data_IF_619994501452
#
_entry.id   IF_619994501452
#
_cell.length_a   1.000
_cell.length_b   1.000
_cell.length_c   1.000
_cell.angle_alpha   90.00
_cell.angle_beta   90.00
_cell.angle_gamma   90.00
#
_symmetry.space_group_name_H-M   'P 1'
#
loop_
_entity.id
_entity.type
_entity.pdbx_description
1 polymer ?
#
# COMPACT_ATOMS: atom_id res chain seq x y z
N UNK A 1 -0.26 -28.75 14.11
CA UNK A 1 0.46 -27.47 13.58
C UNK A 1 0.60 -26.24 14.70
N UNK A 2 1.35 -26.02 15.15
CA UNK A 2 1.49 -25.23 16.69
C UNK A 2 2.33 -24.06 15.84
N UNK A 3 1.63 -22.60 15.82
CA UNK A 3 2.14 -21.35 15.43
C UNK A 3 3.43 -21.11 16.75
N UNK A 4 4.74 -21.18 16.37
CA UNK A 4 5.55 -20.31 17.43
C UNK A 4 6.07 -18.48 17.42
N UNK A 5 5.52 -18.31 18.21
CA UNK A 5 6.16 -16.87 18.00
C UNK A 5 7.43 -16.67 19.13
N UNK A 6 8.29 -16.49 18.59
CA UNK A 6 9.52 -15.91 19.40
C UNK A 6 9.26 -14.29 20.21
N UNK A 7 9.69 -14.32 21.32
CA UNK A 7 10.05 -13.33 22.24
C UNK A 7 10.43 -12.19 21.58
N UNK A 8 9.90 -10.76 22.29
CA UNK A 8 11.01 -9.85 21.19
C UNK A 8 11.88 -10.21 21.98
N UNK A 9 13.07 -10.08 20.94
CA UNK A 9 14.76 -9.72 21.33
C UNK A 9 15.17 -8.47 21.11
N UNK A 10 15.52 -7.92 22.07
CA UNK A 10 16.62 -6.78 21.23
C UNK A 10 17.81 -6.90 20.91
N UNK A 11 17.98 -6.54 19.44
CA UNK A 11 19.24 -6.76 18.38
C UNK A 11 19.58 -5.77 17.76
N UNK A 12 19.17 -4.65 17.99
CA UNK A 12 19.16 -3.62 17.10
C UNK A 12 20.92 -2.73 17.44
N UNK A 13 21.56 -3.06 18.02
CA UNK A 13 22.38 -2.61 18.38
C UNK A 13 24.28 -2.37 17.28
N UNK A 14 24.18 -3.36 16.56
CA UNK A 14 25.11 -3.17 15.43
C UNK A 14 24.86 -2.41 14.09
N UNK A 15 23.48 -1.80 14.52
CA UNK A 15 22.98 -1.33 13.17
C UNK A 15 23.83 0.56 13.07
N UNK A 16 24.60 0.35 12.25
CA UNK A 16 25.20 1.91 11.62
C UNK A 16 24.24 3.14 11.69
N UNK A 17 24.10 4.27 11.67
CA UNK A 17 23.83 5.66 12.04
C UNK A 17 22.90 5.29 9.87
N UNK A 18 23.66 5.25 9.02
CA UNK A 18 23.77 5.08 7.54
C UNK A 18 22.71 4.50 7.22
N UNK A 19 23.00 2.99 7.93
CA UNK A 19 22.07 2.01 7.85
C UNK A 19 20.66 2.25 8.00
N UNK A 20 20.60 2.63 9.23
CA UNK A 20 19.45 3.18 10.08
C UNK A 20 18.92 4.06 9.26
N UNK A 21 19.12 5.55 8.59
CA UNK A 21 18.73 6.40 7.70
C UNK A 21 17.91 6.09 6.13
N UNK A 22 19.12 4.66 6.19
CA UNK A 22 18.28 3.55 4.81
C UNK A 22 16.77 2.99 5.25
N UNK A 23 17.10 1.85 5.88
CA UNK A 23 15.89 1.26 6.95
C UNK A 23 14.96 1.75 6.79
N UNK A 24 14.94 3.47 7.62
CA UNK A 24 13.62 4.32 7.46
C UNK A 24 12.71 4.87 6.51
N UNK A 25 13.85 5.05 5.45
CA UNK A 25 13.58 5.42 4.28
C UNK A 25 12.64 4.33 3.34
N UNK A 26 13.28 3.43 3.25
CA UNK A 26 12.94 2.27 2.65
C UNK A 26 11.17 1.61 3.32
N UNK A 27 12.03 1.86 4.28
CA UNK A 27 9.96 1.58 5.33
C UNK A 27 9.12 2.67 5.33
N UNK A 28 9.41 3.82 4.89
CA UNK A 28 8.62 4.89 4.83
C UNK A 28 8.00 5.50 3.31
N UNK A 29 9.14 5.03 2.51
CA UNK A 29 9.04 5.25 1.26
C UNK A 29 7.78 4.53 0.57
N UNK A 30 7.01 3.52 0.95
CA UNK A 30 5.55 3.13 0.04
C UNK A 30 4.42 3.73 0.90
N UNK A 31 4.69 3.88 2.57
CA UNK A 31 3.90 4.65 3.32
C UNK A 31 3.48 6.21 2.79
N UNK A 32 4.67 6.86 2.30
CA UNK A 32 4.67 8.16 2.60
C UNK A 32 3.82 8.64 1.09
N UNK A 33 4.26 7.93 -0.06
CA UNK A 33 4.23 7.56 -1.12
C UNK A 33 2.61 7.21 -1.95
N UNK A 34 1.93 6.71 -0.25
CA UNK A 34 0.42 6.18 -0.57
C UNK A 34 -0.27 7.47 0.13
N UNK A 35 0.15 7.72 1.11
CA UNK A 35 -0.50 9.03 1.63
C UNK A 35 -0.10 10.00 0.95
N UNK A 36 0.83 11.00 0.95
CA UNK A 36 0.48 12.35 0.20
C UNK A 36 0.55 11.96 -1.24
N UNK A 37 0.51 10.65 -1.77
CA UNK A 37 -0.31 11.31 -3.45
C UNK A 37 -1.92 10.53 -3.44
N UNK A 38 -2.11 10.14 -2.63
CA UNK A 38 -4.02 9.98 -2.30
C UNK A 38 -4.29 10.53 -1.22
N UNK A 39 -3.80 11.33 -0.57
CA UNK A 39 -4.75 12.45 -0.30
C UNK A 39 -5.02 13.71 -1.26
N UNK A 40 -6.06 14.27 -1.07
CA UNK A 40 -6.72 15.09 -2.18
C UNK A 40 -6.39 16.50 -1.36
N UNK A 41 -6.21 17.52 -2.40
CA UNK A 41 -6.28 19.06 -1.95
C UNK A 41 -8.05 19.18 -1.47
N UNK A 42 -7.80 19.72 -0.31
CA UNK A 42 -9.17 20.68 0.71
C UNK A 42 -9.74 22.19 -0.35
N UNK A 43 -10.87 21.68 -0.50
CA UNK A 43 -11.59 23.38 -0.65
C UNK A 43 -12.53 23.65 0.36
N UNK A 44 -12.57 25.03 0.59
CA UNK A 44 -13.14 25.59 1.69
C UNK A 44 -14.33 26.15 1.15
N UNK A 45 -15.92 25.86 1.13
CA UNK A 45 -16.90 26.63 0.98
C UNK A 45 -17.41 27.33 2.38
N UNK A 46 -17.25 26.87 3.19
CA UNK A 46 -17.85 27.44 4.35
C UNK A 46 -16.52 28.56 5.14
N UNK A 47 -17.20 29.48 6.13
CA UNK A 47 -15.79 30.24 6.34
C UNK A 47 -15.60 29.63 7.58
N UNK A 48 -15.62 28.53 8.12
CA UNK A 48 -15.43 27.77 8.84
C UNK A 48 -14.37 26.81 8.57
N UNK A 49 -13.13 26.82 9.06
CA UNK A 49 -12.15 25.62 8.75
C UNK A 49 -12.19 24.38 9.03
N UNK A 50 -12.54 23.41 8.84
CA UNK A 50 -12.08 22.07 9.62
C UNK A 50 -11.04 21.81 10.87
N UNK A 51 -11.07 21.59 11.95
CA UNK A 51 -10.06 21.01 12.72
C UNK A 51 -9.26 20.38 12.19
N UNK A 52 -8.37 20.25 12.69
CA UNK A 52 -6.91 18.85 12.33
C UNK A 52 -7.34 17.42 12.80
N UNK A 53 -8.07 16.70 13.52
CA UNK A 53 -8.40 15.91 13.56
C UNK A 53 -10.16 15.60 12.47
N UNK A 54 -10.73 16.42 11.17
CA UNK A 54 -11.18 16.45 10.55
C UNK A 54 -10.52 15.88 9.17
N UNK A 55 -9.16 16.66 9.40
CA UNK A 55 -8.13 16.25 8.03
C UNK A 55 -7.68 14.61 8.29
N UNK A 56 -7.16 14.54 9.43
CA UNK A 56 -6.15 13.37 9.60
C UNK A 56 -6.89 12.37 8.91
N UNK A 57 -7.98 12.07 8.99
CA UNK A 57 -8.83 11.26 8.57
C UNK A 57 -8.76 10.84 6.85
N UNK A 58 -8.59 11.72 6.12
CA UNK A 58 -8.46 11.67 4.53
C UNK A 58 -7.05 11.25 4.14
N UNK A 59 -6.14 10.98 5.30
CA UNK A 59 -4.66 10.67 5.41
C UNK A 59 -4.62 9.07 5.54
N UNK A 60 -5.90 8.77 6.14
CA UNK A 60 -6.05 7.15 6.46
C UNK A 60 -6.11 5.97 5.04
N UNK A 61 -5.31 5.36 5.12
CA UNK A 61 -4.98 4.47 3.89
C UNK A 61 -6.83 3.81 3.43
N UNK A 62 -7.68 3.43 4.23
CA UNK A 62 -9.27 2.87 4.02
C UNK A 62 -9.74 3.99 3.49
N UNK A 63 -9.37 5.67 3.52
CA UNK A 63 -10.33 6.85 2.98
C UNK A 63 -9.66 7.09 1.68
N UNK A 64 -8.52 6.57 1.33
CA UNK A 64 -7.73 6.85 0.13
C UNK A 64 -8.34 5.54 -0.89
N UNK A 65 -8.15 4.88 -0.35
CA UNK A 65 -8.92 3.46 -1.32
C UNK A 65 -10.09 3.38 -1.69
N UNK A 66 -11.36 4.27 -0.87
CA UNK A 66 -12.59 4.45 -1.24
C UNK A 66 -12.81 5.07 -2.10
N UNK A 67 -11.76 6.29 -1.99
CA UNK A 67 -11.91 7.65 -3.06
C UNK A 67 -11.30 6.84 -4.59
N UNK A 68 -10.43 6.18 -4.87
CA UNK A 68 -10.78 5.39 -5.90
C UNK A 68 -11.30 4.62 -6.75
N UNK A 69 -12.03 3.86 -5.77
CA UNK A 69 -13.12 3.34 -5.87
C UNK A 69 -14.49 4.17 -6.53
N UNK A 70 -14.83 4.96 -5.69
CA UNK A 70 -15.68 5.80 -5.43
C UNK A 70 -15.32 6.95 -7.01
N UNK A 71 -14.60 7.29 -7.05
CA UNK A 71 -14.44 8.27 -8.38
C UNK A 71 -14.36 7.21 -9.75
N UNK A 72 -13.41 5.87 -9.67
CA UNK A 72 -14.45 5.13 -10.70
C UNK A 72 -15.69 4.44 -11.18
N UNK A 73 -16.56 4.64 -9.77
CA UNK A 73 -17.74 3.94 -9.96
C UNK A 73 -18.79 5.37 -10.25
N UNK A 74 -18.34 6.29 -10.12
CA UNK A 74 -19.33 7.83 -10.44
C UNK A 74 -19.10 7.93 -11.92
N UNK A 75 -17.64 7.47 -12.60
CA UNK A 75 -17.59 7.90 -13.74
C UNK A 75 -18.53 7.16 -14.07
N UNK A 76 -18.39 5.48 -14.33
CA UNK A 76 -19.16 4.53 -14.71
C UNK A 76 -20.60 4.79 -14.94
N UNK A 77 -21.21 5.68 -13.71
CA UNK A 77 -22.82 6.17 -13.72
C UNK A 77 -22.62 7.39 -14.64
N UNK A 78 -21.76 8.13 -14.74
CA UNK A 78 -21.94 9.58 -15.64
C UNK A 78 -22.42 9.04 -17.35
N UNK A 79 -23.51 9.75 -17.35
CA UNK A 79 -24.24 9.94 -18.50
C UNK A 79 -23.05 10.68 -20.00
N UNK A 80 -22.80 11.77 -19.41
CA UNK A 80 -21.81 12.79 -19.73
C UNK A 80 -20.79 12.88 -18.62
N UNK A 81 -19.81 13.21 -19.18
CA UNK A 81 -18.25 13.42 -18.41
C UNK A 81 -17.39 14.32 -19.22
N UNK A 82 -17.69 15.89 -18.84
CA UNK A 82 -17.08 16.94 -18.57
C UNK A 82 -15.37 16.87 -17.53
N UNK A 83 -14.99 18.41 -18.19
CA UNK A 83 -13.77 18.46 -17.25
C UNK A 83 -13.91 19.20 -16.04
N UNK A 84 -15.22 19.70 -15.83
CA UNK A 84 -15.61 19.97 -14.91
C UNK A 84 -16.33 18.85 -13.38
N UNK A 85 -16.55 18.12 -14.11
CA UNK A 85 -17.62 16.48 -13.43
C UNK A 85 -15.73 16.28 -12.82
N UNK A 86 -14.84 15.88 -13.64
CA UNK A 86 -13.53 15.74 -13.39
C UNK A 86 -12.64 16.21 -12.36
N UNK A 87 -12.98 17.80 -12.49
CA UNK A 87 -12.47 18.36 -11.49
C UNK A 87 -12.91 18.49 -9.93
N UNK A 88 -14.45 18.41 -9.55
CA UNK A 88 -15.50 18.19 -8.45
C UNK A 88 -15.73 16.90 -8.05
N UNK A 89 -15.33 16.00 -9.31
CA UNK A 89 -15.21 14.44 -7.85
C UNK A 89 -14.01 14.01 -7.50
N UNK A 90 -12.75 15.18 -7.87
CA UNK A 90 -11.44 15.03 -7.25
C UNK A 90 -11.28 16.41 -5.95
N UNK A 91 -12.04 16.93 -5.87
CA UNK A 91 -11.81 18.04 -5.23
C UNK A 91 -12.63 17.49 -3.50
N UNK A 92 -12.09 17.90 -2.22
CA UNK A 92 -12.58 17.75 -1.25
C UNK A 92 -13.40 18.90 -0.56
N UNK A 93 -14.54 19.07 -0.64
CA UNK A 93 -15.84 20.13 -0.04
C UNK A 93 -16.08 20.18 1.26
N UNK A 94 -15.22 20.90 1.88
CA UNK A 94 -15.68 21.20 3.19
C UNK A 94 -16.85 22.71 3.46
N UNK A 95 -17.92 22.03 3.76
CA UNK A 95 -19.14 22.52 4.20
C UNK A 95 -19.47 22.97 5.42
N UNK A 96 -20.97 23.98 5.93
CA UNK A 96 -21.06 24.50 7.10
C UNK A 96 -21.65 22.59 8.00
N UNK A 97 -21.88 21.15 7.50
CA UNK A 97 -22.31 20.42 7.82
C UNK A 97 -20.86 19.41 7.56
N UNK A 98 -19.85 19.64 7.50
CA UNK A 98 -18.94 18.82 7.20
C UNK A 98 -18.09 18.65 5.71
N UNK A 99 -17.33 17.36 5.76
CA UNK A 99 -17.24 16.90 4.67
C UNK A 99 -18.03 16.74 3.61
N UNK A 100 -18.20 17.09 2.03
CA UNK A 100 -18.95 16.41 1.15
C UNK A 100 -18.57 16.22 -0.19
N UNK A 101 -18.76 15.32 -0.54
CA UNK A 101 -17.89 14.80 -2.16
C UNK A 101 -19.11 13.67 -2.79
N UNK A 102 -21.00 14.42 -2.06
CA UNK A 102 -21.97 14.33 -3.22
C UNK A 102 -22.20 14.11 -4.43
N UNK A 103 -23.04 13.91 -5.38
CA UNK A 103 -23.19 14.40 -6.61
C UNK A 103 -23.63 16.14 -6.76
N UNK A 104 -24.50 16.11 -5.95
CA UNK A 104 -25.13 17.66 -6.05
C UNK A 104 -24.15 18.41 -5.63
N UNK A 105 -23.50 18.33 -5.12
CA UNK A 105 -21.63 18.90 -4.21
C UNK A 105 -21.28 19.36 -6.12
N UNK A 106 -21.41 18.63 -7.00
CA UNK A 106 -21.34 19.19 -8.49
C UNK A 106 -21.45 20.02 -8.32
N UNK A 107 -23.10 20.07 -9.02
CA UNK A 107 -23.96 21.43 -9.17
C UNK A 107 -23.96 22.54 -8.23
N UNK A 108 -23.72 22.44 -7.40
CA UNK A 108 -23.38 23.52 -6.17
C UNK A 108 -22.33 24.04 -6.42
N UNK A 109 -21.09 23.25 -6.65
CA UNK A 109 -19.67 23.99 -6.44
C UNK A 109 -19.38 24.56 -8.28
N UNK A 110 -20.14 24.78 -8.79
CA UNK A 110 -19.71 25.53 -10.41
C UNK A 110 -19.39 26.44 -11.02
N UNK A 111 -20.38 27.13 -9.77
CA UNK A 111 -19.68 28.78 -9.79
C UNK A 111 -18.64 29.16 -9.25
N UNK A 112 -17.88 28.29 -8.40
CA UNK A 112 -16.75 28.46 -7.37
C UNK A 112 -15.54 27.96 -8.37
N UNK A 113 -15.51 27.22 -9.44
CA UNK A 113 -14.44 27.17 -10.55
C UNK A 113 -13.82 28.38 -11.03
N UNK A 114 -12.67 28.05 -10.54
CA UNK A 114 -11.49 28.91 -10.68
C UNK A 114 -10.54 28.52 -12.36
N UNK A 115 -9.63 27.34 -11.91
CA UNK A 115 -9.04 26.37 -12.84
C UNK A 115 -9.80 25.05 -13.20
N UNK A 116 -9.82 24.50 -14.27
CA UNK A 116 -9.93 23.68 -14.85
C UNK A 116 -9.06 22.67 -15.31
N UNK A 117 -9.45 21.23 -15.65
CA UNK A 117 -8.18 20.38 -15.87
C UNK A 117 -8.07 20.78 -17.52
N UNK A 118 -7.03 20.24 -18.28
CA UNK A 118 -6.65 20.59 -19.85
C UNK A 118 -7.74 19.97 -20.80
N UNK A 119 -8.00 18.69 -19.82
CA UNK A 119 -8.89 17.43 -20.29
C UNK A 119 -9.72 16.95 -19.42
N UNK A 120 -10.73 16.13 -20.37
CA UNK A 120 -11.57 15.17 -19.17
C UNK A 120 -11.13 13.93 -18.94
N UNK A 121 -9.67 13.46 -19.60
CA UNK A 121 -9.14 12.93 -18.56
C UNK A 121 -7.80 13.21 -18.59
N UNK A 122 -6.90 12.37 -17.27
CA UNK A 122 -5.76 12.55 -17.49
C UNK A 122 -4.70 12.29 -18.64
N UNK A 123 -3.95 13.24 -19.22
CA UNK A 123 -3.16 12.68 -20.12
C UNK A 123 -1.95 11.80 -19.50
N UNK A 124 -1.42 10.69 -20.48
CA UNK A 124 -0.14 10.12 -20.34
C UNK A 124 1.03 10.03 -19.80
N UNK A 125 1.22 11.67 -19.70
CA UNK A 125 2.62 12.11 -19.73
C UNK A 125 2.56 13.40 -18.60
N UNK A 126 1.31 13.20 -17.58
CA UNK A 126 1.15 14.24 -16.83
C UNK A 126 1.96 14.49 -15.42
N UNK A 127 1.74 15.09 -14.34
CA UNK A 127 2.31 14.44 -13.41
C UNK A 127 1.86 13.36 -12.57
N UNK A 128 0.16 13.48 -12.58
CA UNK A 128 -0.86 12.78 -12.05
C UNK A 128 -0.20 11.09 -12.36
N UNK A 129 0.06 10.48 -14.08
CA UNK A 129 0.31 9.73 -14.72
C UNK A 129 1.55 9.26 -14.11
N UNK A 130 2.30 10.14 -13.52
CA UNK A 130 4.10 9.68 -13.23
C UNK A 130 4.08 8.91 -12.24
N UNK A 131 3.00 9.72 -11.00
CA UNK A 131 2.79 9.65 -9.18
C UNK A 131 2.33 8.07 -9.33
N UNK A 132 1.20 7.42 -10.67
CA UNK A 132 0.53 6.54 -10.74
C UNK A 132 1.38 5.38 -11.27
N UNK A 133 2.00 5.65 -12.28
CA UNK A 133 3.15 4.67 -12.85
C UNK A 133 4.02 4.24 -11.54
N UNK A 134 4.89 5.18 -10.65
CA UNK A 134 5.85 4.89 -9.37
C UNK A 134 4.89 3.72 -8.44
N UNK A 135 3.71 4.10 -7.73
CA UNK A 135 2.91 3.18 -7.07
C UNK A 135 2.56 2.41 -7.63
N UNK A 136 2.14 2.22 -9.44
CA UNK A 136 1.60 1.13 -9.78
C UNK A 136 2.90 0.18 -10.13
N UNK A 137 4.26 0.34 -10.00
CA UNK A 137 5.46 -0.42 -9.99
C UNK A 137 5.98 -0.63 -8.98
N UNK A 138 5.35 0.30 -7.68
CA UNK A 138 5.87 -0.66 -6.45
C UNK A 138 5.15 -1.87 -5.85
N UNK A 139 3.43 -1.53 -6.32
CA UNK A 139 2.49 -2.50 -6.23
C UNK A 139 2.81 -3.80 -7.09
N UNK A 140 2.94 -3.76 -8.31
CA UNK A 140 3.50 -4.85 -9.28
C UNK A 140 4.76 -5.57 -8.21
N UNK A 141 6.11 -4.69 -8.19
CA UNK A 141 6.56 -5.76 -7.25
C UNK A 141 6.36 -6.25 -6.29
N UNK A 142 5.34 -5.43 -5.66
CA UNK A 142 4.75 -6.43 -4.08
C UNK A 142 4.27 -7.56 -4.81
N UNK A 143 3.42 -7.48 -5.71
CA UNK A 143 2.84 -8.90 -6.29
C UNK A 143 3.60 -10.28 -6.00
N UNK A 144 4.86 -9.69 -7.02
CA UNK A 144 6.21 -10.44 -7.46
C UNK A 144 6.31 -11.23 -6.19
N UNK A 145 6.64 -10.59 -5.21
CA UNK A 145 7.54 -11.10 -3.71
C UNK A 145 6.93 -11.23 -3.10
N UNK A 146 5.23 -11.15 -2.80
CA UNK A 146 5.09 -12.16 -2.41
C UNK A 146 3.50 -13.12 -2.50
N UNK A 147 3.49 -13.16 -3.97
CA UNK A 147 2.87 -14.00 -4.91
C UNK A 147 3.86 -15.21 -5.73
N UNK A 148 5.28 -14.76 -5.69
CA UNK A 148 6.31 -15.26 -6.16
C UNK A 148 6.67 -16.99 -5.65
N UNK A 149 6.71 -16.79 -4.58
CA UNK A 149 7.21 -18.05 -3.16
C UNK A 149 6.04 -19.20 -3.08
N UNK A 150 4.44 -18.62 -3.72
CA UNK A 150 3.55 -19.16 -3.43
C UNK A 150 3.44 -20.27 -4.86
N UNK A 151 4.07 -19.72 -6.14
CA UNK A 151 3.62 -20.16 -7.23
C UNK A 151 4.95 -21.15 -7.78
N UNK A 152 6.26 -20.48 -7.41
CA UNK A 152 7.60 -21.08 -7.60
C UNK A 152 8.20 -21.31 -6.20
N UNK A 153 8.60 -22.24 -5.50
CA UNK A 153 9.33 -22.32 -4.50
C UNK A 153 10.73 -21.83 -5.14
N UNK A 154 11.21 -21.63 -6.53
CA UNK A 154 12.80 -20.73 -7.01
C UNK A 154 12.58 -19.93 -6.93
N UNK A 155 11.16 -18.91 -7.31
CA UNK A 155 11.35 -17.66 -6.95
C UNK A 155 11.57 -16.81 -6.41
N UNK A 156 11.63 -15.00 -6.00
CA UNK A 156 12.26 -14.58 -5.52
C UNK A 156 10.91 -14.03 -4.38
N UNK A 157 10.99 -14.60 -3.19
CA UNK A 157 10.36 -15.21 -2.13
C UNK A 157 10.54 -14.02 -1.01
N UNK A 158 9.20 -13.12 -0.51
CA UNK A 158 8.83 -12.69 0.45
C UNK A 158 9.61 -12.86 2.08
N UNK A 159 10.49 -12.42 2.39
CA UNK A 159 11.20 -12.84 4.01
C UNK A 159 10.11 -12.38 5.01
N UNK A 160 9.70 -14.01 5.36
CA UNK A 160 8.66 -14.29 6.70
C UNK A 160 9.44 -13.55 7.48
N UNK A 161 11.15 -13.61 7.71
CA UNK A 161 11.17 -12.43 9.15
C UNK A 161 11.21 -11.23 8.42
N UNK A 162 10.54 -10.23 8.56
CA UNK A 162 10.38 -8.44 8.27
C UNK A 162 11.26 -7.85 8.93
N UNK A 163 12.61 -7.07 8.41
CA UNK A 163 12.90 -6.40 8.59
C UNK A 163 12.20 -4.97 8.60
N UNK A 164 12.78 -3.91 9.23
CA UNK A 164 12.19 -2.68 9.95
C UNK A 164 11.99 -1.69 8.31
N UNK A 165 12.80 -2.23 6.97
CA UNK A 165 12.43 -1.92 5.65
C UNK A 165 11.23 -2.22 5.19
N UNK A 166 10.82 -3.43 5.20
CA UNK A 166 10.15 -4.29 4.59
C UNK A 166 8.43 -4.13 5.12
N UNK A 167 8.15 -3.54 6.17
CA UNK A 167 7.16 -3.30 7.18
C UNK A 167 5.51 -3.07 6.34
N UNK A 168 5.98 -1.56 5.93
CA UNK A 168 4.92 -1.00 5.42
C UNK A 168 4.90 -1.06 3.66
N UNK A 169 5.61 -2.31 3.40
CA UNK A 169 6.57 -2.55 2.04
C UNK A 169 4.62 -3.57 1.37
N UNK A 170 3.74 -3.94 2.23
CA UNK A 170 2.20 -4.36 1.46
C UNK A 170 1.47 -3.45 1.58
N UNK A 171 1.06 -1.86 1.81
CA UNK A 171 0.94 -0.88 1.63
C UNK A 171 1.03 -0.72 0.21
N UNK A 172 2.31 -1.12 -0.78
CA UNK A 172 2.37 -0.91 -1.81
C UNK A 172 1.03 -1.29 -3.03
N UNK A 173 0.89 -2.55 -2.50
CA UNK A 173 -0.83 -3.49 -2.95
C UNK A 173 -1.91 -2.39 -3.33
N UNK A 174 -1.83 -1.83 -2.24
CA UNK A 174 -3.17 -0.36 -2.85
C UNK A 174 -2.60 0.46 -3.50
N UNK A 175 -1.58 0.19 -3.69
CA UNK A 175 -1.50 1.35 -5.02
C UNK A 175 -1.72 0.74 -6.20
N UNK A 176 -2.08 -0.53 -6.54
CA UNK A 176 -2.93 -0.98 -7.71
C UNK A 176 -3.97 -0.73 -7.81
N UNK A 177 -4.67 -0.99 -6.79
CA UNK A 177 -6.25 -0.29 -6.81
C UNK A 177 -6.53 1.57 -7.45
N UNK A 178 -5.54 2.19 -7.30
CA UNK A 178 -5.29 3.39 -7.82
C UNK A 178 -4.97 3.42 -9.84
N UNK A 179 -4.74 2.43 -10.22
CA UNK A 179 -4.94 1.76 -11.51
C UNK A 179 -6.45 1.93 -11.93
N UNK A 180 -7.65 1.11 -11.11
CA UNK A 180 -8.83 1.61 -11.79
C UNK A 180 -9.39 3.23 -11.56
N UNK A 181 -8.83 4.29 -10.87
CA UNK A 181 -9.19 5.61 -11.23
C UNK A 181 -8.16 6.58 -11.78
N UNK A 182 -7.06 5.81 -12.73
CA UNK A 182 -6.26 6.87 -12.97
C UNK A 182 -5.99 7.53 -14.27
N UNK A 183 -7.28 7.59 -14.99
CA UNK A 183 -7.07 7.94 -15.88
C UNK A 183 -8.06 9.29 -15.36
N UNK A 184 -8.75 9.33 -14.14
CA UNK A 184 -10.18 9.94 -13.74
C UNK A 184 -9.78 10.90 -12.30
N UNK A 185 -8.23 10.89 -11.94
CA UNK A 185 -7.61 11.18 -11.04
C UNK A 185 -6.49 12.42 -11.03
N UNK A 186 -6.82 13.37 -10.78
CA UNK A 186 -5.96 15.16 -11.41
C UNK A 186 -6.39 15.70 -9.76
N UNK A 187 -5.04 16.31 -9.54
CA UNK A 187 -5.10 17.13 -8.99
C UNK A 187 -4.68 18.80 -9.54
N UNK A 188 -4.92 18.49 -10.63
CA UNK A 188 -4.70 20.08 -12.01
C UNK A 188 -6.04 20.60 -11.61
N UNK A 189 -6.74 21.20 -10.54
CA UNK A 189 -7.81 22.04 -10.50
C UNK A 189 -7.77 22.84 -9.31
N UNK A 190 -9.09 23.89 -9.77
CA UNK A 190 -8.73 25.08 -8.76
C UNK A 190 -10.04 25.38 -8.39
N UNK A 191 -10.41 25.81 -6.90
CA UNK A 191 -11.99 26.41 -6.45
C UNK A 191 -11.62 27.62 -5.88
N UNK A 192 -12.54 28.55 -6.06
CA UNK A 192 -12.45 29.52 -4.80
C UNK A 192 -13.19 29.37 -3.47
N UNK A 193 -12.03 29.41 -2.52
CA UNK A 193 -12.73 29.28 -0.68
C UNK A 193 -13.52 30.94 -0.96
N UNK A 194 -14.55 30.51 0.12
CA UNK A 194 -15.39 31.76 0.53
C UNK A 194 -14.48 32.98 0.92
N UNK A 195 -13.16 32.54 1.35
CA UNK A 195 -12.27 33.53 1.97
C UNK A 195 -11.89 34.63 0.78
N UNK A 196 -11.42 34.27 -0.37
CA UNK A 196 -10.97 34.52 -1.44
C UNK A 196 -12.04 35.45 -2.85
N UNK A 197 -13.16 35.54 -2.27
CA UNK A 197 -13.94 36.44 -2.71
C UNK A 197 -14.34 38.03 -1.87
N UNK A 198 -14.01 38.82 -2.40
CA UNK A 198 -14.05 40.22 -1.65
C UNK A 198 -15.37 40.43 -1.25
N UNK A 199 -15.73 40.90 -0.17
CA UNK A 199 -17.11 41.47 -0.11
C UNK A 199 -17.10 42.59 -0.90
N UNK A 200 -17.75 42.33 -1.81
CA UNK A 200 -18.33 43.31 -2.66
C UNK A 200 -18.32 43.27 -4.32
N UNK A 201 -17.80 42.15 -4.80
CA UNK A 201 -18.18 42.19 -5.84
C UNK A 201 -19.24 40.43 -6.13
N UNK A 202 -20.06 41.21 -6.94
CA UNK A 202 -21.29 39.73 -7.28
C UNK A 202 -21.07 39.40 -8.74
N UNK A 203 -19.75 38.94 -8.73
CA UNK A 203 -19.56 38.21 -10.24
C UNK A 203 -18.94 37.15 -9.87
N UNK A 204 -19.42 35.93 -10.72
CA UNK A 204 -18.68 34.61 -10.38
C UNK A 204 -17.45 34.46 -11.25
N UNK A 205 -16.32 34.27 -10.38
CA UNK A 205 -14.93 34.27 -10.44
C UNK A 205 -15.20 32.77 -11.53
N UNK A 206 -15.86 33.07 -13.32
CA UNK A 206 -15.91 32.07 -13.14
C UNK A 206 -14.78 32.04 -14.74
N UNK A 207 -14.55 30.34 -15.00
CA UNK A 207 -13.85 29.49 -16.04
C UNK A 207 -14.60 30.13 -17.24
N UNK A 208 -13.72 31.06 -18.02
CA UNK A 208 -14.58 31.89 -19.24
C UNK A 208 -14.95 30.76 -20.54
N UNK A 209 -16.58 29.86 -20.58
CA UNK A 209 -16.47 29.76 -21.77
C UNK A 209 -17.80 29.97 -21.74
N UNK A 210 -18.39 30.83 -22.88
CA UNK A 210 -19.45 31.17 -23.35
C UNK A 210 -21.25 30.73 -23.16
N UNK A 211 -21.19 29.18 -22.63
CA UNK A 211 -21.87 28.46 -22.00
C UNK A 211 -21.99 28.27 -20.51
N UNK A 212 -21.10 29.15 -19.60
CA UNK A 212 -21.10 29.33 -18.43
C UNK A 212 -21.81 30.54 -17.87
N UNK A 213 -22.84 31.35 -18.77
CA UNK A 213 -23.56 32.49 -18.03
C UNK A 213 -24.96 32.10 -18.37
N UNK A 214 -25.21 30.81 -19.12
CA UNK A 214 -26.26 30.44 -19.72
C UNK A 214 -26.84 29.52 -18.49
N UNK A 215 -25.71 28.74 -17.70
CA UNK A 215 -26.08 27.96 -16.71
C UNK A 215 -26.50 28.78 -15.60
N UNK A 216 -25.49 28.88 -15.47
CA UNK A 216 -25.70 30.28 -13.73
C UNK A 216 -27.06 30.91 -14.00
N UNK A 217 -27.73 31.41 -15.33
CA UNK A 217 -28.39 32.28 -14.94
C UNK A 217 -29.81 31.50 -14.76
N UNK A 218 -29.94 30.67 -14.49
CA UNK A 218 -31.15 29.21 -13.90
C UNK A 218 -30.89 28.43 -13.20
N UNK A 219 -31.00 28.28 -12.07
CA UNK A 219 -30.46 27.12 -10.54
C UNK A 219 -31.72 26.30 -10.70
N UNK A 220 -32.93 26.68 -11.54
CA UNK A 220 -34.13 26.13 -11.91
C UNK A 220 -34.39 25.06 -12.89
N UNK A 221 -33.47 25.23 -14.21
CA UNK A 221 -33.70 24.32 -14.89
C UNK A 221 -33.03 22.63 -14.29
N UNK A 222 -34.23 21.76 -14.11
CA UNK A 222 -34.01 20.54 -13.65
C UNK A 222 -33.03 19.94 -14.50
N UNK A 223 -31.56 20.01 -13.94
CA UNK A 223 -30.53 19.31 -14.98
C UNK A 223 -31.01 17.48 -15.04
N UNK A 224 -30.78 17.05 -16.14
CA UNK A 224 -31.37 16.00 -16.67
C UNK A 224 -30.26 14.92 -15.70
N UNK A 225 -30.86 14.38 -15.12
CA UNK A 225 -30.04 13.22 -14.24
C UNK A 225 -28.82 12.78 -14.85
N UNK A 226 -27.84 13.51 -14.83
CA UNK A 226 -26.49 13.48 -15.06
C UNK A 226 -26.13 11.93 -15.22
N UNK A 227 -26.35 11.36 -13.75
CA UNK A 227 -25.71 9.77 -13.30
C UNK A 227 -26.87 8.93 -13.49
N UNK A 228 -26.49 7.63 -13.56
CA UNK A 228 -27.00 6.47 -13.78
C UNK A 228 -27.47 6.22 -11.80
N UNK A 229 -28.66 5.29 -12.09
CA UNK A 229 -28.98 5.41 -10.89
C UNK A 229 -27.88 4.17 -10.25
N UNK A 230 -27.11 3.57 -9.00
CA UNK A 230 -26.66 2.69 -8.46
C UNK A 230 -27.02 1.13 -8.99
N UNK A 231 -27.99 1.30 -9.20
CA UNK A 231 -28.39 -0.71 -9.83
C UNK A 231 -28.30 -0.49 -11.21
N UNK A 232 -27.32 0.49 -11.83
CA UNK A 232 -27.10 0.22 -13.35
C UNK A 232 -25.71 -0.94 -13.44
N UNK A 233 -25.93 -1.69 -14.61
CA UNK A 233 -25.19 -3.36 -14.51
C UNK A 233 -23.81 -2.70 -14.27
N UNK A 234 -23.00 -1.77 -14.99
CA UNK A 234 -21.70 -1.55 -14.95
C UNK A 234 -21.20 -1.30 -14.03
N UNK A 235 -21.82 -0.36 -12.99
CA UNK A 235 -21.85 -0.02 -11.91
C UNK A 235 -21.61 -1.28 -10.75
N UNK A 236 -22.42 -2.09 -10.78
CA UNK A 236 -22.83 -3.37 -9.92
C UNK A 236 -21.26 -4.32 -10.28
N UNK A 237 -21.23 -4.35 -11.71
CA UNK A 237 -19.29 -5.17 -12.07
C UNK A 237 -18.96 -4.78 -11.12
N UNK A 238 -18.57 -3.31 -11.56
CA UNK A 238 -17.38 -2.97 -11.15
C UNK A 238 -17.22 -2.97 -9.47
N UNK A 239 -18.31 -2.76 -8.92
CA UNK A 239 -18.58 -2.65 -7.23
C UNK A 239 -17.83 -3.91 -7.01
N UNK A 240 -18.47 -5.32 -7.28
CA UNK A 240 -19.10 -6.27 -7.15
C UNK A 240 -17.15 -7.05 -7.81
N UNK A 241 -16.30 -6.34 -8.82
CA UNK A 241 -14.82 -6.74 -8.79
C UNK A 241 -14.13 -6.30 -7.51
N UNK A 242 -14.66 -4.46 -7.43
CA UNK A 242 -13.55 -4.31 -6.50
C UNK A 242 -13.27 -4.53 -5.31
N UNK A 243 -14.84 -5.16 -4.74
CA UNK A 243 -14.81 -5.91 -3.45
C UNK A 243 -14.18 -7.35 -3.64
N UNK A 244 -14.19 -7.62 -4.10
CA UNK A 244 -13.69 -9.14 -4.62
C UNK A 244 -11.99 -9.31 -4.69
N UNK A 245 -11.65 -7.80 -5.01
CA UNK A 245 -10.35 -7.97 -4.83
C UNK A 245 -9.73 -7.13 -3.63
N UNK A 246 -10.59 -6.36 -2.76
CA UNK A 246 -10.68 -5.95 -1.66
C UNK A 246 -10.50 -7.71 -0.41
N UNK A 247 -11.37 -8.35 -0.92
CA UNK A 247 -11.40 -9.61 -0.40
C UNK A 247 -10.13 -10.60 -0.19
N UNK A 248 -9.65 -10.61 -1.76
CA UNK A 248 -8.59 -11.19 -2.57
C UNK A 248 -7.36 -11.14 -1.62
N UNK A 249 -7.08 -9.76 -1.17
CA UNK A 249 -6.15 -9.13 -0.28
C UNK A 249 -6.31 -9.94 1.06
N UNK A 250 -7.34 -9.58 1.52
CA UNK A 250 -7.66 -10.10 2.63
C UNK A 250 -7.56 -11.75 3.25
N UNK A 251 -7.91 -12.10 2.15
CA UNK A 251 -7.51 -13.75 2.02
C UNK A 251 -5.79 -13.93 2.09
N UNK A 252 -5.20 -13.27 0.87
CA UNK A 252 -3.73 -13.32 0.94
C UNK A 252 -3.40 -12.71 2.55
N UNK A 253 -4.24 -11.70 2.84
CA UNK A 253 -3.46 -11.56 4.30
C UNK A 253 -3.71 -12.63 5.46
N UNK A 254 -4.98 -13.48 5.47
CA UNK A 254 -5.17 -14.52 5.90
C UNK A 254 -4.06 -16.02 5.72
N UNK A 255 -4.09 -15.94 4.74
CA UNK A 255 -3.04 -16.82 4.49
C UNK A 255 -1.26 -17.04 4.70
N UNK A 256 -1.42 -15.91 5.46
CA UNK A 256 0.02 -15.75 6.29
C UNK A 256 -0.18 -15.55 7.79
N UNK A 257 -1.66 -16.17 8.19
CA UNK A 257 -1.62 -16.62 9.57
C UNK A 257 -1.62 -18.02 9.51
N UNK A 258 -2.26 -18.63 8.42
CA UNK A 258 -2.32 -20.60 8.54
C UNK A 258 -1.06 -21.16 8.35
N UNK A 259 -0.65 -21.81 9.22
CA UNK A 259 0.38 -22.60 9.33
C UNK A 259 0.24 -23.53 8.45
N UNK A 260 1.54 -23.75 7.41
CA UNK A 260 1.65 -24.68 6.41
C UNK A 260 2.86 -25.70 6.93
N UNK A 261 2.48 -26.26 8.49
CA UNK A 261 3.65 -26.58 8.94
C UNK A 261 3.74 -26.41 10.29
N UNK A 262 5.33 -26.49 10.82
CA UNK A 262 5.72 -25.56 11.81
C UNK A 262 6.07 -24.30 11.55
N UNK A 263 5.84 -22.80 11.67
CA UNK A 263 6.05 -21.94 11.36
C UNK A 263 6.49 -21.09 12.25
N UNK A 264 7.30 -20.43 12.25
CA UNK A 264 8.64 -19.51 13.25
C UNK A 264 7.80 -18.35 12.79
N UNK A 265 7.35 -17.30 13.76
CA UNK A 265 7.22 -15.76 13.82
C UNK A 265 7.90 -15.14 14.41
N UNK A 266 8.60 -14.13 13.98
CA UNK A 266 9.11 -13.00 14.93
C UNK A 266 7.80 -12.10 15.44
N UNK A 267 8.35 -11.63 16.71
CA UNK A 267 7.19 -10.39 17.09
C UNK A 267 6.58 -9.38 16.08
N UNK A 268 7.49 -8.92 15.45
CA UNK A 268 7.55 -7.77 14.36
C UNK A 268 6.76 -8.47 13.35
N UNK A 269 6.88 -9.78 12.68
CA UNK A 269 6.09 -9.96 11.45
C UNK A 269 4.28 -10.70 12.58
N UNK A 270 4.53 -10.96 13.22
CA UNK A 270 3.15 -10.86 13.75
C UNK A 270 2.50 -9.66 13.99
N UNK A 271 2.70 -9.05 14.24
CA UNK A 271 2.34 -7.85 14.60
C UNK A 271 1.85 -6.86 13.54
N UNK A 272 2.85 -7.27 12.62
CA UNK A 272 2.36 -6.32 11.24
C UNK A 272 1.30 -7.22 10.27
N UNK A 273 1.33 -8.48 10.76
CA UNK A 273 -0.01 -9.69 10.12
C UNK A 273 -0.95 -9.05 10.50
N UNK A 274 -1.27 -8.42 11.77
CA UNK A 274 -2.02 -8.18 12.64
C UNK A 274 -2.94 -6.71 12.17
N UNK A 275 -1.47 -5.64 11.85
CA UNK A 275 -1.89 -4.73 11.23
C UNK A 275 -2.63 -4.53 10.14
N UNK A 276 -2.31 -5.01 9.31
CA UNK A 276 -2.56 -5.49 8.14
C UNK A 276 -4.18 -6.29 7.69
N UNK A 277 -4.03 -7.15 8.44
CA UNK A 277 -5.50 -7.70 8.93
C UNK A 277 -6.73 -6.72 9.50
N UNK A 278 -6.10 -5.82 10.24
CA UNK A 278 -6.85 -4.55 10.92
C UNK A 278 -7.44 -3.43 9.65
N UNK A 279 -6.73 -3.02 8.81
CA UNK A 279 -6.42 -2.32 7.61
C UNK A 279 -7.45 -3.00 6.58
N UNK A 280 -7.26 -3.50 5.98
CA UNK A 280 -7.67 -4.46 4.87
C UNK A 280 -8.97 -5.18 5.37
N UNK A 281 -9.06 -5.69 6.57
CA UNK A 281 -10.36 -5.91 6.77
C UNK A 281 -11.18 -5.01 7.27
N UNK A 282 -10.96 -3.73 8.33
CA UNK A 282 -11.81 -2.74 7.90
C UNK A 282 -12.31 -2.11 6.34
N UNK A 283 -11.65 -1.73 5.92
CA UNK A 283 -11.42 -1.27 4.88
C UNK A 283 -12.57 -2.13 3.95
N UNK A 284 -12.38 -3.46 3.56
CA UNK A 284 -13.29 -4.68 3.15
C UNK A 284 -14.84 -4.22 4.02
N UNK A 285 -14.67 -4.37 5.32
CA UNK A 285 -16.12 -4.14 5.87
C UNK A 285 -17.04 -2.64 5.63
N UNK A 286 -16.24 -1.62 5.48
CA UNK A 286 -16.44 -0.30 4.70
C UNK A 286 -16.90 -0.17 3.63
N UNK A 287 -16.11 -1.12 3.16
CA UNK A 287 -16.32 -0.75 1.26
C UNK A 287 -17.67 -1.48 1.11
N UNK A 288 -17.66 -2.69 1.80
CA UNK A 288 -19.04 -3.58 1.25
C UNK A 288 -20.41 -3.31 2.00
N UNK A 289 -20.45 -2.43 3.35
CA UNK A 289 -21.28 -1.68 3.80
C UNK A 289 -21.59 -0.36 2.81
N UNK A 290 -21.08 0.35 2.74
CA UNK A 290 -21.49 1.70 2.11
C UNK A 290 -21.43 1.75 0.58
N UNK A 291 -20.71 0.60 -0.11
CA UNK A 291 -20.87 0.78 -1.66
C UNK A 291 -21.28 -0.37 -1.95
N UNK A 292 -21.49 -1.21 -1.42
CA UNK A 292 -22.26 -2.35 -1.17
C UNK A 292 -23.97 -2.35 -1.16
N UNK A 293 -23.90 -2.29 0.80
CA UNK A 293 -25.81 -1.98 1.22
C UNK A 293 -26.18 -1.07 0.74
N UNK A 294 -25.78 -0.12 1.30
CA UNK A 294 -26.14 1.25 1.28
C UNK A 294 -26.25 1.98 -0.37
N UNK A 295 -24.87 1.89 -1.39
CA UNK A 295 -25.21 1.91 -2.43
C UNK A 295 -24.90 3.78 -2.32
N UNK A 296 -23.62 3.65 -1.55
CA UNK A 296 -23.35 5.60 -1.38
C UNK A 296 -22.81 5.98 -2.93
N UNK A 297 -22.64 7.40 -3.03
CA UNK A 297 -23.13 8.15 -3.83
C UNK A 297 -21.76 9.09 -4.03
N UNK A 298 -21.39 9.67 -2.77
CA UNK A 298 -20.13 10.27 -2.32
C UNK A 298 -18.81 9.27 -2.70
N UNK A 299 -18.09 10.80 -3.38
CA UNK A 299 -15.88 10.64 -3.09
C UNK A 299 -15.71 10.55 -1.96
N UNK A 300 -16.22 11.12 -0.67
CA UNK A 300 -15.83 11.25 0.10
C UNK A 300 -16.40 9.55 0.81
N UNK A 301 -15.93 9.24 2.14
CA UNK A 301 -16.40 8.47 2.81
C UNK A 301 -17.52 9.04 3.92
N UNK A 302 -18.83 8.31 3.73
CA UNK A 302 -19.96 9.14 4.77
C UNK A 302 -19.83 9.27 6.21
N UNK A 303 -18.82 8.26 6.48
CA UNK A 303 -18.41 8.05 7.48
C UNK A 303 -17.34 8.36 8.45
N UNK A 304 -16.59 9.83 7.57
CA UNK A 304 -15.60 10.31 7.86
C UNK A 304 -15.19 11.43 9.28
N UNK A 305 -16.33 11.91 9.18
CA UNK A 305 -16.46 12.92 10.52
C UNK A 305 -17.32 12.26 11.69
N UNK A 306 -17.46 10.63 11.19
CA UNK A 306 -17.68 10.35 13.01
C UNK A 306 -16.98 9.70 13.53
N UNK A 307 -17.06 9.79 14.87
CA UNK A 307 -16.18 9.81 16.28
C UNK A 307 -15.57 8.29 16.11
N UNK A 308 -16.53 7.30 15.61
CA UNK A 308 -15.98 5.42 15.56
C UNK A 308 -14.29 5.89 14.45
N UNK A 309 -14.97 6.54 13.07
CA UNK A 309 -14.05 6.61 11.79
C UNK A 309 -12.49 7.45 12.88
N UNK A 310 -13.27 8.58 13.26
CA UNK A 310 -11.26 9.22 14.10
C UNK A 310 -11.00 8.52 15.02
N UNK A 311 -11.51 7.87 15.88
CA UNK A 311 -11.22 6.74 16.87
C UNK A 311 -10.50 5.49 15.86
N UNK A 312 -10.76 5.11 15.25
CA UNK A 312 -10.03 3.91 14.34
C UNK A 312 -9.14 4.68 13.66
N UNK A 313 -9.02 6.13 13.15
CA UNK A 313 -7.78 6.65 12.42
C UNK A 313 -6.96 6.73 13.84
N UNK A 314 -6.86 7.43 14.64
CA UNK A 314 -5.78 7.66 15.97
C UNK A 314 -5.13 6.33 15.94
N UNK A 315 -5.98 4.90 16.14
CA UNK A 315 -5.48 4.40 16.94
C UNK A 315 -5.02 3.37 15.41
N UNK A 316 -5.05 3.48 14.32
CA UNK A 316 -4.41 2.99 13.27
C UNK A 316 -3.16 3.23 12.76
N UNK A 317 -2.92 4.77 13.76
CA UNK A 317 -1.83 5.34 13.34
C UNK A 317 -0.92 5.48 14.06
N UNK A 318 -1.46 5.41 15.81
CA UNK A 318 -0.67 4.85 16.83
C UNK A 318 0.39 3.43 16.47
N UNK A 319 -0.91 2.31 15.97
CA UNK A 319 -0.30 1.05 15.87
C UNK A 319 0.34 1.00 14.63
N UNK A 320 0.49 1.55 13.69
CA UNK A 320 1.86 1.78 12.68
C UNK A 320 3.12 2.35 13.25
N UNK A 321 2.86 3.67 13.93
CA UNK A 321 4.15 4.02 15.27
C UNK A 321 4.53 3.34 15.75
N UNK A 322 3.65 1.59 17.00
CA UNK A 322 3.74 0.54 17.42
C UNK A 322 4.83 -0.60 16.87
N UNK A 323 4.21 -0.32 15.54
CA UNK A 323 4.86 -1.29 14.65
C UNK A 323 6.57 -1.19 13.83
N UNK A 324 6.43 0.27 14.04
CA UNK A 324 7.99 1.09 13.71
C UNK A 324 8.96 0.25 14.58
N UNK A 325 8.82 0.98 16.32
CA UNK A 325 9.41 0.60 17.15
C UNK A 325 9.51 -0.58 17.65
N UNK A 326 8.83 -1.84 17.00
CA UNK A 326 8.83 -2.99 17.65
C UNK A 326 9.93 -3.29 16.44
N UNK A 327 9.61 -3.44 15.57
CA UNK A 327 10.64 -3.56 14.03
C UNK A 327 12.03 -3.34 14.16
N UNK A 328 11.93 -1.59 14.58
CA UNK A 328 13.61 -1.19 15.38
C UNK A 328 14.07 -2.38 16.20
N UNK A 329 13.23 -2.32 17.36
CA UNK A 329 13.77 -3.18 18.34
C UNK A 329 14.35 -4.61 17.81
N UNK A 330 13.48 -5.17 16.83
CA UNK A 330 14.19 -6.48 16.21
C UNK A 330 15.22 -6.43 15.46
N UNK A 331 15.09 -5.82 14.49
CA UNK A 331 16.03 -5.73 13.84
C UNK A 331 16.96 -5.38 13.90
N UNK A 332 17.90 -6.46 12.94
CA UNK A 332 19.54 -6.95 12.74
C UNK A 332 19.91 -6.83 11.71
N UNK A 333 21.20 -6.53 11.28
CA UNK A 333 22.00 -6.71 10.06
C UNK A 333 22.89 -8.42 10.17
N UNK A 334 22.76 -9.08 9.66
CA UNK A 334 23.50 -10.41 9.08
C UNK A 334 24.74 -10.54 8.55
N UNK A 335 25.50 -11.38 8.55
CA UNK A 335 26.62 -11.24 8.34
C UNK A 335 26.80 -11.27 7.06
N UNK A 336 25.90 -11.75 6.10
CA UNK A 336 25.90 -11.06 4.40
C UNK A 336 25.75 -9.14 3.80
N UNK A 337 25.67 -9.03 5.27
CA UNK A 337 24.92 -7.29 4.94
C UNK A 337 23.36 -7.19 4.89
N UNK A 338 22.60 -8.22 4.61
CA UNK A 338 21.04 -8.40 4.97
C UNK A 338 20.46 -7.72 6.40
N UNK A 339 19.35 -7.61 6.45
CA UNK A 339 18.45 -6.88 7.63
C UNK A 339 17.71 -8.56 7.76
N UNK A 340 16.82 -8.33 9.15
CA UNK A 340 16.20 -9.74 9.33
C UNK A 340 15.50 -9.22 10.76
N UNK A 341 14.85 -9.68 11.45
CA UNK A 341 14.11 -9.80 12.58
C UNK A 341 14.36 -10.92 13.31
N UNK A 342 14.82 -12.36 12.84
CA UNK A 342 15.05 -13.31 12.79
C UNK A 342 16.05 -13.57 14.18
N UNK A 343 16.19 -14.03 15.06
CA UNK A 343 17.44 -14.78 15.36
C UNK A 343 18.21 -15.97 15.39
N UNK A 344 19.51 -15.99 15.14
CA UNK A 344 20.47 -17.06 14.67
C UNK A 344 20.54 -17.98 13.54
N UNK A 345 21.13 -18.55 13.20
CA UNK A 345 21.77 -18.77 12.23
C UNK A 345 20.80 -19.59 11.33
N UNK A 346 19.35 -20.03 11.62
CA UNK A 346 18.22 -20.19 10.69
C UNK A 346 17.54 -19.17 9.97
N UNK A 347 17.75 -17.74 10.70
CA UNK A 347 17.29 -16.42 10.16
C UNK A 347 18.35 -15.74 9.09
N UNK A 348 19.48 -16.26 9.50
CA UNK A 348 20.65 -15.78 8.54
C UNK A 348 20.75 -16.38 7.62
N UNK A 349 20.74 -17.93 7.66
CA UNK A 349 20.34 -18.68 6.08
C UNK A 349 19.19 -18.20 5.40
N UNK A 350 17.77 -17.87 5.72
CA UNK A 350 17.15 -17.45 5.25
C UNK A 350 17.15 -15.75 4.66
N UNK A 351 17.81 -14.86 5.35
CA UNK A 351 18.09 -13.85 5.00
C UNK A 351 19.24 -13.49 3.53
N UNK A 352 20.26 -14.65 3.62
CA UNK A 352 21.82 -14.45 3.23
C UNK A 352 21.50 -15.80 1.69
N UNK A 353 21.03 -16.82 1.93
CA UNK A 353 20.85 -17.70 0.68
C UNK A 353 19.85 -17.84 -0.48
N UNK A 354 18.80 -17.04 -0.15
CA UNK A 354 18.07 -16.09 -1.18
C UNK A 354 18.24 -16.42 -2.82
N UNK A 355 18.25 -17.60 -3.09
CA UNK A 355 18.89 -17.85 -4.95
C UNK A 355 19.19 -18.28 -5.27
N UNK A 356 19.46 -18.90 -6.70
CA UNK A 356 20.84 -19.63 -6.90
C UNK A 356 21.27 -18.58 -7.75
N UNK A 357 21.48 -17.38 -7.58
CA UNK A 357 22.62 -16.36 -8.27
C UNK A 357 23.43 -15.87 -6.93
N UNK A 358 23.24 -16.04 -5.42
CA UNK A 358 24.29 -15.86 -4.52
C UNK A 358 25.04 -17.08 -3.55
N UNK A 359 24.90 -18.23 -4.44
CA UNK A 359 25.27 -19.27 -4.36
C UNK A 359 26.64 -19.30 -5.54
N UNK A 360 27.57 -20.11 -4.69
CA UNK A 360 28.93 -20.18 -5.09
C UNK A 360 29.02 -21.50 -4.71
N UNK A 361 28.75 -22.94 -5.71
CA UNK A 361 28.18 -24.06 -5.64
C UNK A 361 30.10 -24.13 -5.69
N UNK A 362 30.45 -24.76 -4.79
CA UNK A 362 32.26 -25.46 -5.05
C UNK A 362 31.42 -26.88 -5.02
N UNK A 363 31.78 -27.84 -5.78
CA UNK A 363 31.88 -29.30 -6.18
C UNK A 363 33.61 -29.56 -5.83
N UNK A 364 33.63 -29.40 -4.66
CA UNK A 364 35.39 -30.31 -4.82
C UNK A 364 34.90 -31.63 -4.40
N UNK A 365 35.66 -32.95 -5.24
CA UNK A 365 35.74 -34.21 -5.39
C UNK A 365 37.24 -34.56 -4.07
N UNK A 366 36.82 -34.52 -2.66
CA UNK A 366 38.02 -34.90 -2.20
C UNK A 366 38.27 -36.47 -1.91
N UNK A 367 39.10 -37.58 -2.51
CA UNK A 367 39.46 -38.27 -2.20
C UNK A 367 39.58 -38.75 -0.75
N UNK A 368 38.69 -39.59 -0.11
CA UNK A 368 38.73 -39.92 1.58
C UNK A 368 39.36 -41.05 1.44
N UNK A 369 40.31 -41.09 2.71
CA UNK A 369 41.01 -42.87 2.95
C UNK A 369 40.55 -43.74 2.84
N UNK A 370 39.31 -43.76 2.46
CA UNK A 370 38.36 -45.33 2.33
C UNK A 370 37.82 -45.08 0.70
N UNK A 371 37.59 -46.28 0.20
CA UNK A 371 37.38 -46.41 -1.28
C UNK A 371 35.93 -46.03 -1.54
N UNK A 372 35.75 -45.00 -1.38
CA UNK A 372 34.24 -44.40 -2.33
C UNK A 372 34.80 -42.92 -2.39
N UNK A 373 33.62 -42.65 -3.47
CA UNK A 373 34.01 -41.57 -4.42
C UNK A 373 32.82 -40.24 -3.36
N UNK A 374 33.56 -39.09 -2.30
CA UNK A 374 32.69 -38.25 -1.21
C UNK A 374 32.78 -37.06 -2.41
N UNK A 375 31.47 -37.08 -2.56
CA UNK A 375 31.13 -35.33 -3.07
C UNK A 375 30.75 -34.91 -1.73
N UNK A 376 31.70 -33.66 -1.73
CA UNK A 376 30.85 -32.10 -0.40
C UNK A 376 30.55 -31.19 -1.48
N UNK A 377 29.12 -30.88 -1.50
CA UNK A 377 28.71 -29.67 -1.73
C UNK A 377 28.74 -28.44 -0.73
N UNK A 378 29.82 -27.37 -1.13
CA UNK A 378 29.58 -26.40 -0.53
C UNK A 378 29.43 -25.21 -1.14
N UNK A 379 28.17 -24.31 -0.27
CA UNK A 379 27.52 -23.34 -0.46
C UNK A 379 27.93 -22.47 0.16
N UNK A 380 28.25 -21.13 -0.33
CA UNK A 380 28.98 -20.38 0.03
C UNK A 380 28.51 -19.05 -0.01
N UNK A 381 27.08 -18.27 0.46
CA UNK A 381 26.79 -17.27 0.30
C UNK A 381 27.78 -15.84 -0.13
N UNK A 382 27.65 -15.10 -1.13
CA UNK A 382 28.50 -14.03 -1.41
C UNK A 382 28.91 -13.23 -0.34
N UNK A 383 30.44 -12.52 0.18
CA UNK A 383 30.55 -12.54 1.27
C UNK A 383 30.56 -12.47 2.95
N UNK A 384 30.07 -13.92 3.09
CA UNK A 384 29.43 -14.65 4.12
C UNK A 384 30.34 -15.07 4.96
N UNK A 385 31.18 -15.34 5.87
CA UNK A 385 31.74 -15.28 7.12
C UNK A 385 32.05 -16.79 7.18
N UNK A 386 30.70 -17.78 6.33
CA UNK A 386 30.36 -18.75 7.19
C UNK A 386 30.12 -19.37 5.27
N UNK A 387 30.43 -21.16 5.79
CA UNK A 387 30.11 -22.05 4.43
C UNK A 387 28.95 -22.70 5.02
N UNK A 388 27.91 -23.30 4.13
CA UNK A 388 27.10 -24.75 4.43
C UNK A 388 27.34 -25.97 3.90
N UNK A 389 27.86 -26.53 4.54
CA UNK A 389 28.49 -28.12 3.68
C UNK A 389 27.18 -28.30 4.00
N UNK A 390 26.98 -29.46 2.70
CA UNK A 390 26.19 -30.98 2.40
C UNK A 390 27.12 -31.91 2.00
N UNK A 391 26.46 -32.83 2.83
CA UNK A 391 27.07 -34.20 2.67
C UNK A 391 25.95 -35.26 1.25
N UNK A 392 26.55 -35.73 1.13
CA UNK A 392 25.52 -36.82 0.45
C UNK A 392 26.33 -37.89 -0.22
N UNK A 393 25.86 -39.26 0.33
CA UNK A 393 26.65 -40.66 0.52
C UNK A 393 25.66 -41.15 -0.80
N UNK A 394 25.97 -42.35 -1.57
CA UNK A 394 25.44 -43.27 -2.16
C UNK A 394 24.14 -43.66 -1.31
N UNK A 395 23.75 -44.14 0.00
CA UNK A 395 23.06 -44.28 0.92
C UNK A 395 22.26 -43.16 1.40
N UNK A 396 21.96 -42.14 1.01
CA UNK A 396 21.00 -40.97 1.14
C UNK A 396 20.96 -40.22 2.69
N UNK A 397 22.04 -40.81 3.40
CA UNK A 397 21.90 -40.50 5.04
C UNK A 397 22.38 -39.15 4.99
N UNK A 398 21.73 -37.95 5.71
CA UNK A 398 21.98 -36.52 5.50
C UNK A 398 22.44 -36.00 6.75
N UNK A 399 23.83 -36.06 7.25
CA UNK A 399 24.04 -35.51 8.32
C UNK A 399 24.42 -33.82 8.03
N UNK A 400 24.26 -33.27 9.26
CA UNK A 400 24.16 -31.89 9.27
C UNK A 400 25.31 -30.76 9.91
N UNK A 401 26.38 -30.55 9.47
CA UNK A 401 27.53 -30.25 9.69
C UNK A 401 27.59 -28.58 9.91
N UNK A 402 26.62 -28.07 10.30
CA UNK A 402 27.01 -26.65 10.69
C UNK A 402 27.47 -25.58 11.47
N UNK A 403 28.42 -26.54 12.26
CA UNK A 403 29.69 -25.90 13.09
C UNK A 403 30.71 -26.03 13.05
N UNK A 404 31.29 -26.91 12.22
CA UNK A 404 32.80 -26.79 12.32
C UNK A 404 34.04 -25.76 11.04
N UNK A 405 34.32 -25.00 12.29
CA UNK A 405 35.47 -23.81 11.63
C UNK A 405 36.14 -24.75 10.55
N UNK A 406 36.08 -24.57 9.69
CA UNK A 406 37.03 -24.95 8.46
C UNK A 406 38.39 -23.72 8.51
N UNK A 407 39.25 -23.82 9.49
CA UNK A 407 40.32 -22.80 9.17
C UNK A 407 41.14 -23.27 7.91
N UNK A 408 40.90 -22.21 7.15
CA UNK A 408 41.55 -21.41 5.84
C UNK A 408 42.50 -22.91 5.28
N UNK A 409 41.86 -23.43 4.66
CA UNK A 409 42.59 -24.17 3.60
C UNK A 409 43.10 -23.34 2.67
N UNK A 410 43.48 -22.18 2.61
CA UNK A 410 44.37 -21.38 2.09
C UNK A 410 46.05 -21.70 2.64
N UNK A 411 46.40 -22.97 1.84
CA UNK A 411 48.01 -23.28 2.09
C UNK A 411 48.21 -24.41 1.01
N UNK A 412 48.40 -23.92 -0.32
CA UNK A 412 49.32 -24.03 -1.73
C UNK A 412 48.98 -23.01 -2.42
#
# INVERSE_FOLDING_TARGET
>A
MTVFINPLLYQSQEIALSDWITLLTLCLAPLIAHVLIGAPSPTYLSLSRPPWHERICHYNPTSILWRYGAITDRRIRAKSWDRFDLAASNALFWTDQGWDGSEEMIAYSRPRCVQLPDGDRVTLLSRDAIKTLIIAVQGMQAIILLLGSQIDPSAPSFTLLMAVDIIFFPIALFGLLRLCSCLWLTDEFSFASMEDIPAGSPQPIGCSTTSFELLAANPATIEPERFHNSRFWGSRTFRCTYALVLLALLGLALSFMVPHGDTFYTTTTFVVIIFYLGVIGMTALITAWYLGIKGAKSTVLPCISSTWYKFYTCVLFGFGIAVIVIACIETRKTPCGKFTSGPGIQADLLACLRGKFDKIEHHDIVDGPYNGTISYGFQRPNNASYVVAHYEDDQQNVFNFTRMCFSSMFGI
#
